data_IF_442726838577
#
_entry.id   IF_442726838577
#
_cell.length_a   1.000
_cell.length_b   1.000
_cell.length_c   1.000
_cell.angle_alpha   90.00
_cell.angle_beta   90.00
_cell.angle_gamma   90.00
#
_symmetry.space_group_name_H-M   'P 1'
#
loop_
_entity.id
_entity.type
_entity.pdbx_description
1 polymer ?
#
# COMPACT_ATOMS: atom_id res chain seq x y z
N UNK A 1 -51.03 -13.18 79.51
CA UNK A 1 -51.38 -11.84 78.52
C UNK A 1 -52.23 -12.49 77.71
N UNK A 2 -53.53 -12.37 77.45
CA UNK A 2 -54.51 -11.53 76.37
C UNK A 2 -54.24 -12.39 75.47
N UNK A 3 -55.34 -12.93 74.39
CA UNK A 3 -55.44 -13.37 73.27
C UNK A 3 -56.13 -12.08 72.35
N UNK A 4 -56.35 -12.73 71.06
CA UNK A 4 -57.14 -12.35 69.77
C UNK A 4 -56.58 -12.94 68.29
N UNK A 5 -57.06 -13.42 67.56
CA UNK A 5 -58.47 -13.70 66.53
C UNK A 5 -58.61 -12.79 65.44
N UNK A 6 -58.27 -13.30 64.26
CA UNK A 6 -59.62 -12.79 62.99
C UNK A 6 -58.15 -11.69 62.05
N UNK A 7 -58.24 -11.85 60.53
CA UNK A 7 -59.52 -12.17 59.87
C UNK A 7 -58.80 -11.50 58.24
N UNK A 8 -58.89 -12.34 57.20
CA UNK A 8 -58.80 -11.96 56.08
C UNK A 8 -59.13 -10.69 55.75
N UNK A 9 -58.31 -10.25 54.57
CA UNK A 9 -59.04 -9.05 53.96
C UNK A 9 -57.93 -8.80 52.40
N UNK A 10 -58.65 -8.84 51.51
CA UNK A 10 -58.39 -8.71 49.81
C UNK A 10 -58.67 -6.82 49.81
N UNK A 11 -57.71 -6.30 49.14
CA UNK A 11 -58.05 -5.17 48.87
C UNK A 11 -57.84 -5.28 47.44
N UNK A 12 -58.57 -5.23 46.28
CA UNK A 12 -58.40 -4.85 44.92
C UNK A 12 -58.82 -3.19 44.96
N UNK A 13 -57.89 -2.36 43.96
CA UNK A 13 -57.99 -1.38 43.23
C UNK A 13 -56.45 -1.12 42.62
N UNK A 14 -56.81 -0.96 41.08
CA UNK A 14 -56.81 -0.10 40.46
C UNK A 14 -55.96 0.72 40.20
N UNK A 15 -55.24 1.24 39.05
CA UNK A 15 -54.92 1.75 37.81
C UNK A 15 -54.75 1.72 36.76
N UNK A 16 -55.64 2.27 35.82
CA UNK A 16 -55.78 2.09 34.69
C UNK A 16 -54.17 2.51 33.90
N UNK A 17 -53.84 1.26 32.92
CA UNK A 17 -52.49 1.75 31.88
C UNK A 17 -53.36 2.44 30.83
N UNK A 18 -52.62 3.69 30.59
CA UNK A 18 -52.90 4.36 29.44
C UNK A 18 -52.86 3.46 27.76
N UNK A 19 -53.97 3.85 26.82
CA UNK A 19 -53.93 3.73 25.47
C UNK A 19 -52.52 3.59 25.07
N UNK A 20 -52.54 1.97 24.27
CA UNK A 20 -51.57 1.64 23.65
C UNK A 20 -52.27 1.76 22.17
N UNK A 21 -51.36 3.00 21.71
CA UNK A 21 -51.72 2.82 20.28
C UNK A 21 -50.84 1.31 19.77
N UNK A 22 -51.34 0.70 19.18
CA UNK A 22 -51.37 -0.59 18.87
C UNK A 22 -51.01 -0.35 16.96
N UNK A 23 -49.89 -0.36 16.44
CA UNK A 23 -49.51 -0.87 15.63
C UNK A 23 -49.99 -0.17 13.78
N UNK A 24 -49.39 0.42 12.94
CA UNK A 24 -49.32 -0.18 11.75
C UNK A 24 -48.19 0.90 10.94
N UNK A 25 -47.44 0.95 11.06
CA UNK A 25 -46.62 1.02 9.60
C UNK A 25 -45.48 -0.10 9.24
N UNK A 26 -45.59 -1.02 8.96
CA UNK A 26 -44.88 -2.15 8.08
C UNK A 26 -43.83 -1.02 7.01
N UNK A 27 -43.30 -0.37 7.20
CA UNK A 27 -42.57 0.19 6.02
C UNK A 27 -41.51 -1.21 5.96
N UNK A 28 -41.71 -1.46 4.72
CA UNK A 28 -40.68 -2.52 4.50
C UNK A 28 -39.59 -2.08 3.96
N UNK A 29 -38.30 -1.82 5.00
CA UNK A 29 -37.05 -1.63 4.43
C UNK A 29 -36.97 -2.27 2.58
N UNK A 30 -36.96 -1.76 1.59
CA UNK A 30 -36.92 -2.25 0.84
C UNK A 30 -35.06 -2.67 0.41
N UNK A 31 -34.99 -3.91 0.45
CA UNK A 31 -33.38 -4.61 -0.04
C UNK A 31 -33.02 -4.09 -1.04
N UNK A 32 -32.67 -2.86 -1.21
CA UNK A 32 -31.92 -2.59 -2.08
C UNK A 32 -30.73 -2.93 -2.34
N UNK A 33 -30.54 -3.86 -3.58
CA UNK A 33 -29.48 -4.75 -4.02
C UNK A 33 -28.18 -3.89 -3.52
N UNK A 34 -27.32 -4.39 -2.71
CA UNK A 34 -25.96 -3.57 -2.44
C UNK A 34 -24.82 -4.01 -3.40
N UNK A 35 -25.02 -2.96 -4.60
CA UNK A 35 -24.20 -3.08 -4.98
C UNK A 35 -22.50 -3.22 -4.59
N UNK A 36 -21.99 -4.75 -4.87
CA UNK A 36 -20.61 -4.62 -4.02
C UNK A 36 -19.78 -3.20 -4.55
N UNK A 37 -19.01 -3.11 -3.32
CA UNK A 37 -18.17 -2.20 -3.04
C UNK A 37 -17.32 -2.06 -4.03
N UNK A 38 -16.52 -1.09 -4.60
CA UNK A 38 -15.28 -1.40 -5.79
C UNK A 38 -14.48 -2.26 -4.90
N UNK A 39 -13.67 -3.00 -5.53
CA UNK A 39 -12.29 -3.49 -4.32
C UNK A 39 -11.19 -2.41 -4.33
N UNK A 40 -10.93 -2.58 -3.63
CA UNK A 40 -9.74 -1.98 -3.04
C UNK A 40 -8.45 -1.65 -4.37
N UNK A 41 -7.95 -0.77 -4.46
CA UNK A 41 -7.35 -0.64 -5.25
C UNK A 41 -5.65 -1.59 -5.29
N UNK A 42 -4.68 -1.41 -5.89
CA UNK A 42 -3.45 -1.66 -5.91
C UNK A 42 -2.68 -1.07 -6.10
N UNK A 43 -1.50 -0.72 -5.20
CA UNK A 43 -0.73 0.59 -5.03
C UNK A 43 0.66 -0.04 -4.95
N UNK A 44 1.51 0.29 -6.02
CA UNK A 44 2.77 0.25 -6.60
C UNK A 44 3.83 1.16 -6.40
N UNK A 45 4.75 1.49 -5.20
CA UNK A 45 5.93 2.33 -5.44
C UNK A 45 6.62 1.63 -6.16
N UNK A 46 7.32 2.34 -6.93
CA UNK A 46 8.36 2.19 -8.03
C UNK A 46 9.61 3.26 -7.44
N UNK A 47 10.81 2.33 -6.93
CA UNK A 47 11.88 3.21 -6.91
C UNK A 47 13.47 2.62 -7.81
N UNK A 48 13.94 3.83 -8.23
CA UNK A 48 15.49 3.20 -8.31
C UNK A 48 16.35 2.65 -7.42
N UNK A 49 17.40 1.75 -7.24
CA UNK A 49 18.27 2.02 -6.26
C UNK A 49 18.59 2.53 -6.38
N UNK A 50 19.07 2.74 -4.80
CA UNK A 50 20.07 4.13 -3.96
C UNK A 50 21.28 3.98 -4.77
N UNK A 51 22.10 5.41 -4.39
CA UNK A 51 23.60 5.58 -4.51
C UNK A 51 24.29 4.40 -4.30
N UNK A 52 25.57 3.94 -4.78
CA UNK A 52 26.43 3.14 -5.08
C UNK A 52 27.82 3.28 -4.96
N UNK A 53 28.78 2.50 -4.19
CA UNK A 53 30.04 2.49 -3.99
C UNK A 53 30.69 2.82 -4.89
N UNK A 54 30.59 2.23 -6.29
CA UNK A 54 31.41 2.49 -7.32
C UNK A 54 30.33 3.09 -8.44
N UNK A 55 30.68 2.50 -9.81
CA UNK A 55 29.86 3.07 -11.07
C UNK A 55 29.44 1.68 -11.55
N UNK A 56 28.20 1.77 -11.58
CA UNK A 56 27.43 0.27 -12.00
C UNK A 56 27.43 0.47 -13.97
N UNK A 57 28.18 1.76 -14.96
CA UNK A 57 27.96 1.64 -15.88
C UNK A 57 29.11 0.13 -16.45
N UNK A 58 29.58 -0.22 -15.87
CA UNK A 58 30.88 -0.72 -16.12
C UNK A 58 30.37 -2.22 -15.72
N UNK A 59 29.17 -2.39 -15.35
CA UNK A 59 28.74 -3.86 -15.44
C UNK A 59 29.06 -4.36 -14.16
N UNK A 60 29.84 -4.05 -13.01
CA UNK A 60 29.42 -4.41 -11.42
C UNK A 60 28.34 -4.35 -10.99
N UNK A 61 28.59 -4.96 -9.84
CA UNK A 61 27.04 -4.93 -8.73
C UNK A 61 28.02 -4.37 -7.12
N UNK A 62 28.23 -3.32 -7.22
CA UNK A 62 28.87 -2.48 -5.96
C UNK A 62 27.61 -2.82 -5.05
N UNK A 63 27.84 -2.81 -3.37
CA UNK A 63 26.85 -2.18 -2.46
C UNK A 63 26.48 -0.84 -2.56
N UNK A 64 26.03 -0.80 -1.59
CA UNK A 64 25.61 0.89 -1.50
C UNK A 64 26.52 1.53 -1.00
N UNK A 65 26.44 3.05 -1.13
CA UNK A 65 27.28 3.64 -0.76
C UNK A 65 26.91 4.59 0.74
N UNK A 66 27.43 5.17 1.37
CA UNK A 66 26.87 5.93 2.56
C UNK A 66 25.99 6.58 2.61
N UNK A 67 25.91 7.50 1.56
CA UNK A 67 24.74 8.24 0.56
C UNK A 67 23.38 7.57 0.59
N UNK A 68 23.81 6.29 0.03
CA UNK A 68 22.62 4.93 -0.91
C UNK A 68 21.74 4.06 0.69
N UNK A 69 23.01 4.27 1.43
CA UNK A 69 22.36 3.61 2.46
C UNK A 69 21.64 4.15 3.56
N UNK A 70 21.71 5.91 3.49
CA UNK A 70 21.00 6.80 4.03
C UNK A 70 19.84 6.89 3.17
N UNK A 71 19.38 6.76 2.24
CA UNK A 71 18.78 6.74 1.12
C UNK A 71 17.46 5.55 1.50
N UNK A 72 18.14 4.48 1.67
CA UNK A 72 17.25 3.41 2.05
C UNK A 72 16.81 3.59 2.99
N UNK A 73 17.45 3.73 4.00
CA UNK A 73 16.57 4.04 5.74
C UNK A 73 15.85 5.25 5.18
N UNK A 74 15.73 6.50 4.64
CA UNK A 74 14.82 7.16 4.11
C UNK A 74 14.02 6.52 3.64
N UNK A 75 13.92 5.65 2.70
CA UNK A 75 12.36 5.19 1.95
C UNK A 75 11.77 4.01 2.40
N UNK A 76 12.53 3.67 3.73
CA UNK A 76 12.02 2.51 5.06
C UNK A 76 11.24 3.94 5.99
N UNK A 77 11.56 4.99 6.44
CA UNK A 77 11.11 5.75 7.18
C UNK A 77 9.88 6.82 6.42
N UNK A 78 9.73 6.73 5.16
CA UNK A 78 8.78 7.12 4.49
C UNK A 78 7.31 6.61 4.43
N UNK A 79 7.73 5.10 4.18
CA UNK A 79 7.08 3.95 4.56
C UNK A 79 6.48 3.21 6.12
N UNK A 80 6.96 3.90 6.67
CA UNK A 80 6.38 3.56 8.16
C UNK A 80 5.33 3.57 8.87
N UNK A 81 4.28 4.52 8.16
CA UNK A 81 3.03 3.98 8.39
C UNK A 81 2.10 3.36 7.43
N UNK A 82 2.86 3.01 6.47
CA UNK A 82 1.80 2.27 5.28
C UNK A 82 1.96 0.39 5.22
N UNK A 83 1.04 0.18 5.05
CA UNK A 83 0.64 -1.59 5.29
C UNK A 83 1.43 -2.13 4.22
N UNK A 84 2.69 -1.70 3.84
CA UNK A 84 3.39 -3.03 2.61
C UNK A 84 2.96 -4.39 2.84
N UNK A 85 2.79 -4.65 1.78
CA UNK A 85 2.06 -6.33 1.98
C UNK A 85 3.14 -7.25 0.86
N UNK A 86 4.27 -6.31 0.05
CA UNK A 86 4.79 -7.17 -0.94
C UNK A 86 6.10 -6.14 -1.16
N UNK A 87 7.68 -7.04 -1.56
CA UNK A 87 8.53 -6.30 -1.81
C UNK A 87 9.16 -7.07 -2.93
N UNK A 88 9.45 -6.05 -3.94
CA UNK A 88 10.17 -7.04 -5.25
C UNK A 88 11.99 -6.38 -5.34
N UNK A 89 12.59 -6.85 -5.84
CA UNK A 89 13.82 -6.35 -5.96
C UNK A 89 14.63 -7.35 -7.25
N UNK A 90 15.61 -6.54 -7.93
CA UNK A 90 16.54 -7.29 -9.13
C UNK A 90 17.47 -8.63 -7.89
N UNK A 91 18.10 -8.86 -8.77
CA UNK A 91 18.82 -9.73 -8.89
C UNK A 91 20.33 -9.20 -7.75
N UNK A 92 20.44 -7.86 -8.31
CA UNK A 92 21.52 -7.09 -8.16
C UNK A 92 21.51 -6.90 -6.94
N UNK A 93 22.86 -6.37 -5.87
CA UNK A 93 23.14 -6.44 -4.32
C UNK A 93 22.44 -4.68 -4.20
N UNK A 94 22.30 -3.79 -5.05
CA UNK A 94 21.77 -2.31 -4.79
C UNK A 94 20.37 -2.37 -5.06
N UNK A 95 19.78 -2.93 -5.68
CA UNK A 95 18.18 -3.27 -5.74
C UNK A 95 17.83 -3.59 -3.83
N UNK A 96 18.83 -5.12 -3.98
CA UNK A 96 18.30 -5.56 -2.47
C UNK A 96 18.45 -4.75 -1.39
N UNK A 97 19.68 -4.34 -1.01
CA UNK A 97 20.11 -3.12 -0.15
C UNK A 97 19.21 -1.93 0.07
N UNK A 98 18.68 -1.58 -1.39
CA UNK A 98 17.55 -0.37 -0.81
C UNK A 98 16.29 -0.96 -0.64
N UNK A 99 15.94 -2.10 -0.30
CA UNK A 99 14.36 -2.71 0.33
C UNK A 99 15.53 -3.25 1.78
N UNK A 100 16.01 -3.83 2.11
CA UNK A 100 16.86 -4.02 3.19
C UNK A 100 16.14 -3.20 4.76
N UNK A 101 16.47 -2.38 5.12
CA UNK A 101 15.65 -1.79 5.82
C UNK A 101 14.18 -2.01 5.95
N UNK A 102 13.56 -1.66 5.11
CA UNK A 102 12.14 -2.28 5.21
C UNK A 102 11.59 -3.75 4.83
N UNK A 103 12.45 -4.12 4.45
CA UNK A 103 12.20 -5.63 4.68
C UNK A 103 12.39 -6.62 6.46
N UNK A 104 13.72 -5.73 6.67
CA UNK A 104 13.96 -6.09 8.33
C UNK A 104 12.58 -5.29 9.23
N UNK A 105 12.55 -4.01 8.79
CA UNK A 105 10.96 -3.76 9.70
C UNK A 105 9.81 -4.26 9.50
N UNK A 106 9.55 -4.60 8.50
CA UNK A 106 8.36 -5.35 7.64
C UNK A 106 7.80 -6.77 8.27
N UNK A 107 9.41 -7.56 8.24
CA UNK A 107 9.67 -8.74 8.03
C UNK A 107 9.63 -9.53 6.99
N UNK A 108 8.85 -8.80 6.04
CA UNK A 108 8.39 -8.85 4.66
C UNK A 108 9.47 -9.84 3.94
N UNK A 109 9.50 -10.59 2.84
CA UNK A 109 10.44 -11.18 2.12
C UNK A 109 10.54 -10.98 0.88
N UNK A 110 11.90 -10.23 0.61
CA UNK A 110 12.14 -9.52 -0.75
C UNK A 110 11.83 -10.66 -2.27
N UNK A 111 11.11 -10.38 -3.00
CA UNK A 111 10.68 -11.27 -4.29
C UNK A 111 11.94 -10.91 -5.04
N UNK A 112 12.65 -11.83 -5.63
CA UNK A 112 13.94 -11.41 -6.71
C UNK A 112 13.60 -11.77 -8.10
N UNK A 113 13.42 -10.72 -8.74
CA UNK A 113 12.96 -11.20 -10.27
C UNK A 113 14.09 -10.89 -11.25
N UNK A 114 14.26 -11.25 -12.44
CA UNK A 114 15.67 -10.68 -13.21
C UNK A 114 15.40 -9.33 -13.57
N UNK A 115 16.14 -8.75 -13.89
CA UNK A 115 16.38 -7.54 -14.14
C UNK A 115 15.90 -7.40 -15.58
N UNK A 116 16.48 -8.17 -17.15
CA UNK A 116 16.22 -8.19 -17.85
C UNK A 116 14.89 -9.06 -18.45
N UNK A 117 14.13 -9.85 -17.08
CA UNK A 117 12.61 -10.15 -17.11
C UNK A 117 11.56 -9.19 -17.42
N UNK A 118 11.21 -8.31 -17.67
CA UNK A 118 10.55 -7.49 -17.81
C UNK A 118 8.98 -7.85 -17.63
N UNK A 119 8.99 -8.79 -18.49
CA UNK A 119 7.68 -9.23 -18.76
C UNK A 119 7.20 -10.27 -17.50
N UNK A 120 8.06 -10.94 -16.99
CA UNK A 120 8.42 -11.73 -15.68
C UNK A 120 7.82 -11.02 -14.37
N UNK A 121 8.24 -9.54 -14.24
CA UNK A 121 8.04 -8.72 -13.51
C UNK A 121 6.95 -8.01 -13.71
N UNK A 122 6.29 -7.76 -14.72
CA UNK A 122 4.91 -6.99 -14.98
C UNK A 122 3.77 -8.04 -14.92
N UNK A 123 4.18 -9.57 -14.80
CA UNK A 123 3.28 -10.57 -14.56
C UNK A 123 2.90 -10.19 -12.43
N UNK A 124 4.01 -10.74 -12.42
CA UNK A 124 4.05 -10.43 -11.04
C UNK A 124 3.17 -9.67 -10.00
N UNK A 125 3.52 -8.04 -11.09
CA UNK A 125 2.89 -6.77 -10.43
C UNK A 125 1.44 -7.27 -10.54
N UNK A 126 1.10 -7.65 -11.78
CA UNK A 126 -0.25 -7.74 -12.42
C UNK A 126 -1.30 -8.54 -11.71
N UNK A 127 -0.52 -9.45 -10.62
CA UNK A 127 -0.97 -10.98 -10.18
C UNK A 127 -1.72 -10.03 -8.85
N UNK A 128 -1.01 -9.10 -8.26
CA UNK A 128 -1.30 -8.29 -7.08
C UNK A 128 -2.89 -8.44 -7.03
N UNK A 129 -3.02 -9.08 -5.35
CA UNK A 129 -4.58 -8.91 -5.47
C UNK A 129 -4.79 -7.54 -4.43
N UNK A 130 -6.14 -7.38 -4.97
CA UNK A 130 -7.14 -5.96 -4.50
C UNK A 130 -6.81 -5.33 -3.10
N UNK A 131 -6.29 -4.50 -3.16
CA UNK A 131 -5.51 -3.67 -1.45
C UNK A 131 -4.26 -4.08 -1.48
N UNK A 132 -3.67 -4.62 -2.26
CA UNK A 132 -2.19 -5.02 -2.25
C UNK A 132 -0.99 -3.17 -2.27
N UNK A 133 -0.31 -3.53 -1.38
CA UNK A 133 0.86 -2.47 -1.46
C UNK A 133 2.63 -2.87 -1.50
N UNK A 134 2.72 -2.50 -2.85
CA UNK A 134 4.27 -3.24 -3.42
C UNK A 134 5.04 -2.17 -3.36
N UNK A 135 6.28 -2.40 -3.16
CA UNK A 135 7.39 -1.68 -3.36
C UNK A 135 8.45 -2.16 -4.10
N UNK A 136 8.94 -1.77 -5.17
CA UNK A 136 9.86 -2.17 -6.32
C UNK A 136 10.76 -1.74 -6.27
N UNK A 137 11.82 -2.01 -6.01
CA UNK A 137 13.45 -1.37 -6.57
C UNK A 137 14.14 -1.90 -7.84
N UNK A 138 13.98 -1.43 -8.50
CA UNK A 138 14.91 -1.74 -10.13
C UNK A 138 15.70 -0.62 -10.24
N UNK A 139 15.92 -0.12 -11.36
CA UNK A 139 17.22 0.61 -12.36
C UNK A 139 16.67 2.21 -12.77
N UNK A 140 17.56 2.41 -13.58
CA UNK A 140 17.14 4.21 -14.03
C UNK A 140 16.22 3.61 -15.91
N UNK A 141 16.41 2.32 -16.01
CA UNK A 141 15.46 2.28 -17.32
C UNK A 141 14.90 1.46 -17.01
N UNK A 142 14.92 0.58 -16.07
CA UNK A 142 13.31 -0.60 -16.20
C UNK A 142 12.47 -0.20 -15.14
N UNK A 143 12.87 0.80 -14.30
CA UNK A 143 11.19 1.60 -13.45
C UNK A 143 10.47 2.36 -14.46
N UNK A 144 11.52 3.04 -15.34
CA UNK A 144 10.03 3.85 -16.31
C UNK A 144 9.76 2.71 -17.08
N UNK A 145 10.02 1.47 -17.88
CA UNK A 145 9.69 0.74 -19.05
C UNK A 145 8.51 -0.13 -18.43
N UNK A 146 8.55 -0.17 -16.40
CA UNK A 146 7.09 -1.06 -16.15
C UNK A 146 6.14 0.02 -15.59
N UNK A 147 6.74 1.20 -15.46
CA UNK A 147 5.49 2.41 -14.82
C UNK A 147 4.58 2.32 -16.64
N UNK A 148 5.66 2.68 -17.97
CA UNK A 148 4.89 2.64 -19.01
C UNK A 148 4.21 1.10 -19.61
N UNK A 149 4.17 -0.03 -18.62
CA UNK A 149 4.06 -0.91 -19.48
C UNK A 149 2.24 -1.19 -18.51
N UNK A 150 2.44 -0.49 -17.34
CA UNK A 150 0.99 -0.13 -16.29
C UNK A 150 0.13 0.74 -16.82
N UNK A 151 0.47 1.37 -18.05
CA UNK A 151 -0.29 2.48 -18.86
C UNK A 151 0.05 4.28 -18.35
N UNK A 152 0.83 4.29 -17.40
CA UNK A 152 1.61 5.74 -17.13
C UNK A 152 2.82 5.90 -17.57
N UNK A 153 2.45 7.09 -17.64
CA UNK A 153 4.18 7.67 -18.42
C UNK A 153 4.82 8.47 -17.95
N UNK A 154 6.26 8.11 -17.38
CA UNK A 154 6.86 8.98 -16.74
C UNK A 154 7.71 10.42 -16.88
N UNK A 155 7.24 11.60 -16.26
CA UNK A 155 7.96 12.53 -16.93
C UNK A 155 9.38 12.69 -16.75
N UNK A 156 10.41 13.84 -17.17
CA UNK A 156 11.71 14.32 -17.18
C UNK A 156 12.63 12.91 -17.27
N UNK A 157 12.52 11.92 -18.54
CA UNK A 157 13.34 11.39 -18.67
C UNK A 157 14.25 11.70 -20.05
N UNK A 158 15.35 11.18 -19.96
CA UNK A 158 16.53 11.23 -20.82
C UNK A 158 15.86 11.00 -22.25
N UNK A 159 16.76 11.59 -22.99
CA UNK A 159 16.22 10.87 -24.91
C UNK A 159 16.21 9.58 -24.96
N UNK A 160 16.92 8.61 -23.82
CA UNK A 160 16.68 7.31 -24.43
C UNK A 160 15.44 6.72 -23.09
N UNK A 161 14.56 7.42 -22.64
CA UNK A 161 13.90 7.05 -21.47
C UNK A 161 14.21 6.60 -20.50
N UNK A 162 15.30 6.70 -19.97
CA UNK A 162 15.69 6.57 -18.76
C UNK A 162 15.90 7.86 -17.85
N UNK A 163 15.65 6.78 -16.30
CA UNK A 163 16.14 8.35 -15.19
C UNK A 163 17.56 8.34 -15.22
N UNK A 164 17.80 9.80 -15.30
CA UNK A 164 18.82 10.61 -15.01
C UNK A 164 20.11 9.96 -14.17
N UNK A 165 21.38 9.74 -14.47
CA UNK A 165 22.16 8.11 -13.83
C UNK A 165 22.58 8.77 -12.57
N UNK A 166 22.70 10.00 -12.42
CA UNK A 166 22.81 11.05 -10.73
C UNK A 166 21.53 11.18 -10.09
N UNK A 167 20.35 11.01 -10.66
CA UNK A 167 18.96 10.72 -9.72
C UNK A 167 18.47 9.55 -9.79
N UNK A 168 18.43 9.56 -8.06
CA UNK A 168 18.30 8.57 -7.01
C UNK A 168 16.97 8.22 -6.14
N UNK A 169 16.83 10.13 -6.06
CA UNK A 169 15.80 10.22 -5.15
C UNK A 169 13.98 10.09 -5.52
N UNK A 170 14.42 10.26 -6.88
CA UNK A 170 12.55 9.95 -7.83
C UNK A 170 11.92 8.38 -6.80
N UNK A 171 10.55 8.63 -6.92
CA UNK A 171 9.97 7.61 -6.47
C UNK A 171 8.44 7.94 -7.35
N UNK A 172 7.92 6.58 -7.85
CA UNK A 172 6.81 6.61 -8.12
C UNK A 172 5.51 5.75 -7.78
N UNK A 173 4.53 6.61 -7.20
CA UNK A 173 3.23 5.78 -6.61
C UNK A 173 2.21 5.85 -7.61
N UNK A 174 2.52 4.34 -8.02
CA UNK A 174 1.15 3.88 -9.19
C UNK A 174 0.25 3.45 -8.16
N UNK A 175 -1.07 3.61 -8.76
CA UNK A 175 -2.15 3.24 -7.76
C UNK A 175 -3.31 3.08 -9.37
N UNK A 176 -3.52 1.64 -9.06
CA UNK A 176 -4.69 1.26 -10.40
C UNK A 176 -5.74 0.34 -9.37
N UNK A 177 -6.80 0.35 -10.31
CA UNK A 177 -8.18 -0.15 -9.87
C UNK A 177 -9.06 -0.84 -10.88
N UNK A 178 -9.99 -2.17 -10.79
CA UNK A 178 -10.64 -2.79 -11.99
C UNK A 178 -11.51 -1.20 -12.75
N UNK A 179 -11.39 -1.09 -14.04
CA UNK A 179 -12.47 -0.35 -14.58
C UNK A 179 -12.19 1.29 -14.47
N UNK A 180 -10.87 1.60 -13.52
CA UNK A 180 -10.04 2.80 -13.48
C UNK A 180 -8.95 3.05 -14.10
N UNK A 181 -8.59 4.16 -14.55
CA UNK A 181 -7.43 4.53 -15.52
C UNK A 181 -6.55 4.46 -14.63
N UNK A 182 -4.87 3.96 -14.28
CA UNK A 182 -4.05 4.31 -13.37
C UNK A 182 -4.11 5.62 -13.02
N UNK A 183 -3.55 5.98 -11.88
CA UNK A 183 -3.35 7.13 -11.48
C UNK A 183 -1.25 7.29 -11.23
N UNK A 184 -0.90 8.27 -11.27
CA UNK A 184 0.69 8.35 -10.83
C UNK A 184 0.86 9.49 -10.18
N UNK A 185 1.79 9.29 -9.04
CA UNK A 185 1.97 10.67 -8.25
C UNK A 185 3.67 10.29 -8.28
N UNK A 186 4.50 11.82 -8.35
CA UNK A 186 6.09 11.10 -7.85
C UNK A 186 6.02 11.57 -7.10
N UNK A 187 7.40 11.01 -6.33
CA UNK A 187 7.49 11.56 -4.65
C UNK A 187 9.15 11.98 -4.52
N UNK A 188 9.22 12.42 -3.46
CA UNK A 188 11.20 12.04 -2.85
C UNK A 188 11.81 11.58 -1.95
N UNK A 189 12.34 10.36 -2.51
CA UNK A 189 12.97 9.82 -1.21
C UNK A 189 14.02 10.52 -0.59
N UNK A 190 13.86 11.25 0.31
CA UNK A 190 15.21 11.94 1.39
C UNK A 190 15.77 12.89 0.79
N UNK A 191 16.72 13.78 1.45
CA UNK A 191 17.25 14.42 0.72
C UNK A 191 18.30 14.21 -0.58
N UNK A 192 18.18 15.33 -0.90
CA UNK A 192 19.13 15.61 -2.30
C UNK A 192 20.71 15.33 -1.10
N UNK A 193 21.95 14.34 -1.57
CA UNK A 193 23.09 15.14 -0.87
C UNK A 193 23.67 16.00 -1.18
N UNK A 194 24.24 17.12 -0.22
CA UNK A 194 24.10 18.83 -0.56
C UNK A 194 24.83 19.11 -1.67
N UNK A 195 23.52 20.24 -2.18
CA UNK A 195 24.53 21.42 -2.29
C UNK A 195 25.11 22.10 -1.58
#
# INVERSE_FOLDING_TARGET
MIPIRCSARRVLATSAVSALLAIQVLQGEQDKPAVPAPLPPVTILFVRHAETAADTRTGADPELSAAGAVRARALDHLLQKSAVTHLFATEYRRTQATLAPLAKRTGLKTTVLPARAVERQLAALRALPAGSVAVVAGHSNTVPQMVAALGVRVAGLTKSGTIEHSTYQRAFLLTRAKGIAPKLLELTVGQAAGR
#
